data_IF_523664563598
#
_entry.id   IF_523664563598
#
_cell.length_a   1.000
_cell.length_b   1.000
_cell.length_c   1.000
_cell.angle_alpha   90.00
_cell.angle_beta   90.00
_cell.angle_gamma   90.00
#
_symmetry.space_group_name_H-M   'P 1'
#
loop_
_entity.id
_entity.type
_entity.pdbx_description
1 polymer ?
#
# COMPACT_ATOMS: atom_id res chain seq x y z
N UNK A 1 16.94 -21.75 -0.56
CA UNK A 1 16.22 -20.54 -1.26
C UNK A 1 15.39 -19.72 0.11
N UNK A 2 16.01 -18.56 0.21
CA UNK A 2 15.74 -17.64 1.47
C UNK A 2 14.48 -16.83 0.74
N UNK A 3 13.44 -16.80 2.07
CA UNK A 3 12.19 -16.22 1.72
C UNK A 3 12.57 -15.00 1.03
N UNK A 4 13.13 -13.87 1.34
CA UNK A 4 14.33 -12.77 0.28
C UNK A 4 14.26 -13.13 -1.12
N UNK A 5 15.14 -14.46 -1.57
CA UNK A 5 15.24 -14.62 -2.26
C UNK A 5 13.85 -15.39 -3.41
N UNK A 6 13.13 -15.73 -2.35
CA UNK A 6 11.74 -16.65 -3.03
C UNK A 6 10.89 -15.08 -3.85
N UNK A 7 10.23 -14.30 -2.68
CA UNK A 7 9.83 -12.87 -2.56
C UNK A 7 10.82 -11.82 -4.22
N UNK A 8 12.05 -12.31 -4.23
CA UNK A 8 12.94 -11.30 -5.25
C UNK A 8 12.50 -11.84 -6.62
N UNK A 9 11.73 -13.00 -6.75
CA UNK A 9 11.52 -13.83 -7.65
C UNK A 9 10.14 -13.82 -8.04
N UNK A 10 9.47 -13.47 -6.98
CA UNK A 10 7.78 -13.96 -7.16
C UNK A 10 7.08 -12.72 -6.87
N UNK A 11 7.47 -11.86 -6.34
CA UNK A 11 6.68 -10.27 -5.78
C UNK A 11 7.35 -8.89 -6.90
N UNK A 12 6.34 -8.61 -7.51
CA UNK A 12 6.94 -7.22 -8.47
C UNK A 12 7.77 -6.83 -7.51
N UNK A 13 8.65 -5.80 -7.83
CA UNK A 13 9.37 -5.19 -7.16
C UNK A 13 8.81 -3.84 -6.58
N UNK A 14 7.97 -3.14 -7.00
CA UNK A 14 7.42 -1.86 -6.97
C UNK A 14 5.98 -1.81 -6.13
N UNK A 15 5.58 -3.32 -6.04
CA UNK A 15 4.46 -3.68 -4.77
C UNK A 15 5.28 -4.21 -3.90
N UNK A 16 6.03 -4.82 -3.79
CA UNK A 16 6.95 -5.26 -2.88
C UNK A 16 7.07 -4.85 -1.46
N UNK A 17 6.76 -5.55 -0.15
CA UNK A 17 6.53 -4.90 0.89
C UNK A 17 7.97 -5.13 1.68
N UNK A 18 8.02 -3.80 2.37
CA UNK A 18 9.46 -3.24 2.64
C UNK A 18 10.14 -4.54 3.70
N UNK A 19 9.71 -5.47 4.18
CA UNK A 19 10.03 -6.20 4.87
C UNK A 19 10.66 -7.83 4.44
N UNK A 20 10.31 -7.84 3.04
CA UNK A 20 10.38 -8.86 1.80
C UNK A 20 11.64 -8.31 1.13
N UNK A 21 12.23 -7.31 1.43
CA UNK A 21 13.68 -6.73 1.23
C UNK A 21 14.91 -7.37 1.76
N UNK A 22 14.60 -7.41 2.87
CA UNK A 22 15.89 -7.56 4.06
C UNK A 22 15.00 -8.21 5.15
N UNK A 23 15.12 -9.59 4.77
CA UNK A 23 13.90 -10.22 5.90
C UNK A 23 14.95 -10.95 7.28
N UNK A 24 14.63 -10.68 8.09
CA UNK A 24 15.53 -10.36 9.30
C UNK A 24 15.28 -12.16 9.89
N UNK A 25 16.48 -12.76 10.51
CA UNK A 25 16.49 -14.24 11.02
C UNK A 25 15.33 -14.19 12.00
N UNK A 26 14.45 -13.36 12.54
CA UNK A 26 14.08 -13.81 13.87
C UNK A 26 12.58 -12.82 13.56
N UNK A 27 11.77 -12.68 12.25
CA UNK A 27 10.91 -12.17 11.90
C UNK A 27 9.36 -12.72 11.65
N UNK A 28 8.23 -12.55 11.98
CA UNK A 28 7.08 -12.70 11.04
C UNK A 28 6.61 -12.66 10.12
N UNK A 29 6.72 -12.94 9.44
CA UNK A 29 5.93 -12.77 8.08
C UNK A 29 4.13 -13.14 7.79
N UNK A 30 3.84 -12.26 7.41
CA UNK A 30 2.20 -13.07 7.93
C UNK A 30 1.51 -12.32 6.54
N UNK A 31 -0.17 -12.46 6.61
CA UNK A 31 -0.17 -11.29 5.40
C UNK A 31 -0.56 -9.98 5.31
N UNK A 32 -0.32 -9.41 6.50
CA UNK A 32 0.29 -8.14 5.77
C UNK A 32 1.08 -7.40 4.87
N UNK A 33 1.46 -8.45 4.18
CA UNK A 33 2.84 -8.15 3.17
C UNK A 33 1.53 -7.93 2.19
N UNK A 34 0.56 -8.56 1.98
CA UNK A 34 -1.10 -7.96 0.84
C UNK A 34 -1.08 -6.97 1.28
N UNK A 35 -1.06 -6.21 2.55
CA UNK A 35 -2.04 -5.35 2.85
C UNK A 35 -1.08 -4.05 2.46
N UNK A 36 0.17 -4.27 2.55
CA UNK A 36 0.94 -2.96 1.56
C UNK A 36 0.82 -3.03 0.29
N UNK A 37 0.73 -3.92 -0.29
CA UNK A 37 0.42 -4.33 -2.04
C UNK A 37 -0.85 -3.92 -2.16
N UNK A 38 -1.95 -4.10 -1.37
CA UNK A 38 -2.72 -3.31 -1.39
C UNK A 38 -2.85 -1.55 -1.57
N UNK A 39 -2.41 -0.99 -0.22
CA UNK A 39 -1.61 0.20 -0.64
C UNK A 39 -1.15 0.44 -1.61
N UNK A 40 0.26 0.12 -1.93
CA UNK A 40 0.13 0.06 -3.59
C UNK A 40 -0.83 0.31 -4.66
N UNK A 41 -1.73 -0.53 -4.85
CA UNK A 41 -2.70 0.01 -5.68
C UNK A 41 -3.73 0.93 -5.17
N UNK A 42 -3.93 1.20 -4.14
CA UNK A 42 -5.07 1.98 -3.36
C UNK A 42 -4.08 3.64 -3.91
N UNK A 43 -2.67 3.76 -4.23
CA UNK A 43 -2.54 4.60 -4.82
C UNK A 43 -2.44 5.44 -6.20
N UNK A 44 -2.18 3.97 -6.80
CA UNK A 44 -2.26 3.97 -8.33
C UNK A 44 -3.48 4.01 -8.46
N UNK A 45 -4.78 3.39 -8.23
CA UNK A 45 -5.80 3.89 -8.57
C UNK A 45 -6.17 5.99 -7.90
N UNK A 46 -5.24 6.30 -6.88
CA UNK A 46 -5.35 7.64 -7.15
C UNK A 46 -4.58 8.20 -7.62
N UNK A 47 -3.54 8.05 -8.01
CA UNK A 47 -2.43 8.88 -8.85
C UNK A 47 -2.32 8.36 -9.96
N UNK A 48 -3.06 7.22 -10.57
CA UNK A 48 -2.48 6.64 -11.90
C UNK A 48 -1.00 6.26 -12.21
N UNK A 49 -0.37 6.22 -11.18
CA UNK A 49 0.75 5.70 -11.00
C UNK A 49 1.04 5.32 -9.77
N UNK A 50 2.28 3.84 -9.87
CA UNK A 50 2.41 3.55 -8.67
C UNK A 50 3.11 3.83 -7.94
N UNK A 51 3.50 3.81 -6.45
CA UNK A 51 4.16 4.82 -5.51
C UNK A 51 5.77 5.16 -6.11
N UNK A 52 6.00 3.66 -6.27
CA UNK A 52 7.28 3.32 -7.05
C UNK A 52 7.99 2.97 -7.98
N UNK A 53 6.81 3.32 -8.91
CA UNK A 53 6.90 2.95 -10.40
C UNK A 53 7.90 3.79 -11.31
N UNK A 54 8.32 5.06 -10.86
CA UNK A 54 9.30 6.00 -11.08
C UNK A 54 10.32 6.24 -10.36
N UNK A 55 10.49 5.38 -9.21
CA UNK A 55 11.35 5.18 -8.60
C UNK A 55 12.50 3.88 -9.57
N UNK A 56 11.96 3.04 -9.69
CA UNK A 56 12.04 1.57 -10.33
C UNK A 56 12.59 1.95 -12.02
N UNK A 57 11.70 2.72 -12.77
CA UNK A 57 12.08 3.14 -13.80
C UNK A 57 13.53 4.10 -14.26
N UNK A 58 13.64 4.61 -13.36
CA UNK A 58 14.95 5.34 -12.82
C UNK A 58 16.05 4.95 -12.54
N UNK A 59 15.88 3.55 -12.15
CA UNK A 59 17.10 2.78 -11.89
C UNK A 59 17.37 3.16 -10.31
N UNK A 60 16.69 3.46 -9.27
CA UNK A 60 17.02 4.34 -8.00
C UNK A 60 16.05 2.87 -7.73
N UNK A 61 17.19 2.82 -5.92
CA UNK A 61 16.60 2.33 -4.98
C UNK A 61 15.84 2.20 -4.74
N UNK A 62 14.51 1.02 -5.40
CA UNK A 62 13.27 0.95 -4.04
C UNK A 62 13.14 0.04 -3.06
N UNK A 63 13.97 -0.62 -2.69
CA UNK A 63 14.74 -1.35 -1.51
C UNK A 63 14.62 0.15 -0.45
N UNK A 64 15.06 1.18 -0.56
CA UNK A 64 15.43 2.30 -0.12
C UNK A 64 14.23 3.16 0.09
N UNK A 65 13.35 3.35 -1.04
CA UNK A 65 12.42 3.87 -1.06
C UNK A 65 11.21 3.51 -0.42
N UNK A 66 10.87 2.76 -0.22
CA UNK A 66 9.96 1.42 0.44
C UNK A 66 10.32 2.11 1.86
N UNK A 67 11.73 2.09 2.19
CA UNK A 67 11.53 2.16 3.72
C UNK A 67 11.11 3.64 4.49
N UNK A 68 10.61 4.71 3.40
CA UNK A 68 10.61 5.86 3.65
C UNK A 68 8.52 5.81 3.79
N UNK A 69 8.22 7.25 4.13
CA UNK A 69 6.82 7.44 4.39
C UNK A 69 6.19 7.21 2.74
N UNK A 70 5.39 7.04 2.28
CA UNK A 70 4.61 7.48 1.04
C UNK A 70 4.29 8.63 1.28
N UNK A 71 5.19 9.33 -0.17
CA UNK A 71 4.87 10.59 -0.65
C UNK A 71 3.26 10.71 -1.78
N UNK A 72 2.11 11.51 -0.55
CA UNK A 72 0.73 12.16 -1.09
C UNK A 72 1.37 13.36 -1.49
N UNK A 73 0.64 13.61 -2.69
CA UNK A 73 0.96 15.28 -3.62
C UNK A 73 -0.13 15.85 -2.92
N UNK A 74 0.86 17.57 -2.44
CA UNK A 74 -0.38 18.53 -1.88
C UNK A 74 -1.59 19.07 -2.82
N UNK A 75 -1.31 18.62 -4.28
CA UNK A 75 -2.27 18.31 -4.92
C UNK A 75 -3.48 17.51 -5.14
N UNK A 76 -3.57 16.72 -4.22
CA UNK A 76 -4.26 15.58 -4.06
C UNK A 76 -5.60 16.06 -3.68
N UNK A 77 -6.43 15.99 -4.36
CA UNK A 77 -7.53 15.95 -4.62
C UNK A 77 -8.70 14.94 -3.45
N UNK A 78 -8.07 14.36 -3.51
CA UNK A 78 -9.00 13.04 -2.81
C UNK A 78 -9.26 13.61 -0.82
N UNK A 79 -10.48 12.68 -0.65
CA UNK A 79 -10.90 12.86 1.20
C UNK A 79 -10.13 12.59 1.82
N UNK A 80 -10.11 13.36 2.64
CA UNK A 80 -8.95 13.29 4.07
C UNK A 80 -9.18 11.74 4.56
N UNK A 81 -10.39 11.58 5.01
CA UNK A 81 -10.54 10.14 4.55
C UNK A 81 -9.86 8.64 3.96
N UNK A 82 -9.64 8.93 2.82
CA UNK A 82 -9.28 8.32 1.75
C UNK A 82 -7.56 8.41 1.73
N UNK A 83 -6.99 9.42 2.11
CA UNK A 83 -5.61 9.55 2.45
C UNK A 83 -5.43 8.64 3.53
N UNK A 84 -5.75 8.87 4.84
CA UNK A 84 -5.72 8.45 5.71
C UNK A 84 -5.81 6.97 5.59
N UNK A 85 -6.79 6.46 5.21
CA UNK A 85 -6.63 4.96 4.77
C UNK A 85 -4.93 4.60 4.57
N UNK A 86 -5.08 5.23 3.13
CA UNK A 86 -3.63 5.15 2.32
C UNK A 86 -2.56 4.96 3.49
N UNK A 87 -2.46 6.12 4.04
CA UNK A 87 -1.08 6.60 5.03
C UNK A 87 -1.61 5.01 5.84
N UNK A 88 -2.08 4.92 6.31
CA UNK A 88 -2.55 3.53 7.40
C UNK A 88 -1.94 2.43 7.15
N UNK A 89 -2.43 1.96 5.56
CA UNK A 89 -2.04 0.89 5.01
C UNK A 89 -0.30 0.81 4.53
N UNK A 90 0.14 1.91 4.15
CA UNK A 90 1.33 2.24 3.44
C UNK A 90 2.59 2.23 4.59
N UNK A 91 2.09 1.84 5.87
CA UNK A 91 3.63 1.96 6.92
C UNK A 91 4.32 0.67 6.77
N UNK A 92 5.70 0.81 6.90
CA UNK A 92 6.62 0.39 6.82
C UNK A 92 6.94 -0.78 7.74
N UNK A 93 6.76 -0.52 9.04
CA UNK A 93 6.76 -2.14 10.02
C UNK A 93 5.26 -2.61 9.81
N UNK A 94 5.43 -3.91 9.46
CA UNK A 94 3.97 -4.64 9.34
C UNK A 94 3.25 -4.76 11.07
N UNK A 95 4.31 -4.62 11.73
CA UNK A 95 3.24 -4.59 13.17
C UNK A 95 2.51 -3.70 13.75
N UNK A 96 2.50 -2.27 13.00
CA UNK A 96 1.89 -1.19 12.94
C UNK A 96 0.71 -1.40 11.81
N UNK A 97 0.82 -2.15 10.45
CA UNK A 97 0.03 -1.98 9.40
C UNK A 97 -1.42 -2.82 9.97
N UNK A 98 -2.42 -2.16 9.61
CA UNK A 98 -3.72 -2.84 9.98
C UNK A 98 -3.95 -4.33 9.19
N UNK A 99 -4.81 -5.04 9.46
CA UNK A 99 -5.01 -6.16 9.02
C UNK A 99 -6.38 -6.04 7.59
N UNK A 100 -6.97 -6.91 7.18
CA UNK A 100 -8.17 -6.92 6.25
C UNK A 100 -9.10 -6.79 6.64
N UNK A 101 -9.67 -6.99 8.20
CA UNK A 101 -10.66 -6.44 8.49
C UNK A 101 -10.61 -4.83 9.00
N UNK A 102 -9.71 -4.67 9.39
CA UNK A 102 -9.85 -3.27 9.36
C UNK A 102 -9.87 -2.34 8.03
N UNK A 103 -9.44 -2.67 7.15
CA UNK A 103 -9.22 -2.18 5.92
C UNK A 103 -10.92 -2.30 5.24
N UNK A 104 -11.44 -3.25 5.22
CA UNK A 104 -12.56 -3.39 5.32
C UNK A 104 -13.99 -2.62 6.09
N UNK A 105 -13.72 -2.09 7.29
CA UNK A 105 -14.24 -1.45 8.28
C UNK A 105 -13.96 0.25 7.91
N UNK A 106 -12.95 0.75 7.17
CA UNK A 106 -12.57 1.79 6.93
C UNK A 106 -13.21 2.51 5.57
N UNK A 107 -13.36 1.13 4.56
CA UNK A 107 -13.82 1.87 3.42
C UNK A 107 -15.32 1.59 3.26
N UNK A 108 -16.13 1.12 4.30
CA UNK A 108 -17.44 0.73 4.45
C UNK A 108 -17.60 2.22 5.50
N UNK A 109 -17.07 2.40 6.55
CA UNK A 109 -17.49 3.93 6.99
C UNK A 109 -17.05 5.26 6.06
N UNK A 110 -15.99 4.70 4.73
CA UNK A 110 -16.21 6.25 3.73
C UNK A 110 -17.02 6.40 2.59
N UNK A 111 -17.50 5.24 2.37
CA UNK A 111 -18.72 5.06 1.21
C UNK A 111 -20.23 5.45 1.95
N UNK A 112 -20.00 4.85 3.74
CA UNK A 112 -21.41 5.92 3.96
C UNK A 112 -21.50 6.98 4.18
N UNK A 113 -20.14 7.98 4.48
CA UNK A 113 -20.30 9.24 4.07
C UNK A 113 -20.22 10.23 2.92
N UNK A 114 -19.90 9.00 1.88
CA UNK A 114 -20.72 9.78 0.44
C UNK A 114 -21.73 9.67 0.42
N UNK A 115 -22.29 10.95 -0.05
CA UNK A 115 -23.78 11.35 0.24
C UNK A 115 -24.42 10.39 -1.12
N UNK A 116 -25.33 9.39 -1.02
CA UNK A 116 -25.58 8.42 -1.94
C UNK A 116 -25.83 9.08 -3.52
N UNK A 117 -25.18 8.13 -3.93
CA UNK A 117 -25.42 7.97 -5.51
C UNK A 117 -26.77 7.22 -5.74
N UNK A 118 -28.26 7.67 -5.44
CA UNK A 118 -29.35 7.46 -6.11
C UNK A 118 -29.14 7.05 -7.82
N UNK A 119 -28.65 5.82 -7.28
CA UNK A 119 -28.88 5.22 -8.73
C UNK A 119 -30.02 4.50 -8.98
N UNK A 120 -31.03 5.26 -9.19
CA UNK A 120 -32.01 4.75 -9.69
C UNK A 120 -32.07 3.57 -11.27
N UNK A 121 -32.57 2.25 -10.63
CA UNK A 121 -32.85 1.57 -11.49
C UNK A 121 -33.37 1.98 -12.55
N UNK A 122 -32.66 1.64 -13.57
CA UNK A 122 -33.59 1.86 -15.32
C UNK A 122 -33.72 0.11 -15.79
#
# INVERSE_FOLDING_TARGET
MTIQDWAAQRCTISYRAPELFNVESYCIIDERTDIWSLGCVLYCMMMLEGPYDLVFQKGDSVALAVQNPVAIPQSCSYSEGLKMLLTSIMVSNPQERPNINWVLDQVQDLQSRSPNTQTNMV
#
